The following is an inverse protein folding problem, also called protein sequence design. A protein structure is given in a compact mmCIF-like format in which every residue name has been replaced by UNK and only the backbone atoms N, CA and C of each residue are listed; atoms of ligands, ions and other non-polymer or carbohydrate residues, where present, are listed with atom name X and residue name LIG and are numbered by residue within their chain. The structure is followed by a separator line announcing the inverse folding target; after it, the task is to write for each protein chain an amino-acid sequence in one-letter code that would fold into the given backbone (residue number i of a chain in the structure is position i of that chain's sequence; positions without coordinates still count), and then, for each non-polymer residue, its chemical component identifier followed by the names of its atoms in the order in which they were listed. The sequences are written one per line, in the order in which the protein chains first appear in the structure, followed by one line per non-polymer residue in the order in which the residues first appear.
data_IF_664446998357
#
_entry.id   IF_664446998357
#
_cell.length_a   1.000
_cell.length_b   1.000
_cell.length_c   1.000
_cell.angle_alpha   90.00
_cell.angle_beta   90.00
_cell.angle_gamma   90.00
#
_symmetry.space_group_name_H-M   'P 1'
#
loop_
_entity.id
_entity.type
_entity.pdbx_description
1 polymer ?
#
# COMPACT_ATOMS: atom_id res chain seq x y z
N UNK A 1 -7.23 17.30 2.91
CA UNK A 1 -7.74 16.57 2.33
C UNK A 1 -7.06 16.82 0.72
N UNK A 2 -6.77 16.51 -0.33
CA UNK A 2 -6.35 17.32 -1.86
C UNK A 2 -7.25 16.41 -2.78
N UNK A 3 -7.92 17.43 -3.70
CA UNK A 3 -8.51 16.82 -4.60
C UNK A 3 -7.77 16.33 -6.01
N UNK A 4 -8.09 14.79 -6.49
CA UNK A 4 -7.46 14.53 -7.45
C UNK A 4 -6.72 14.78 -8.40
N UNK A 5 -7.44 16.03 -8.80
CA UNK A 5 -6.97 17.26 -9.99
C UNK A 5 -5.50 18.00 -9.69
N UNK A 6 -5.63 18.34 -8.18
CA UNK A 6 -4.29 19.18 -7.52
C UNK A 6 -3.06 18.03 -7.10
N UNK A 7 -3.12 16.83 -7.15
CA UNK A 7 -2.27 16.30 -6.63
C UNK A 7 -0.36 16.81 -7.39
N UNK A 8 -0.57 17.51 -8.36
CA UNK A 8 0.91 17.84 -9.23
C UNK A 8 1.61 18.40 -8.71
N UNK A 9 0.79 19.71 -7.73
CA UNK A 9 0.93 20.59 -6.96
C UNK A 9 1.93 20.44 -5.66
N UNK A 10 1.34 18.74 -5.22
CA UNK A 10 2.17 18.44 -3.86
C UNK A 10 3.10 17.13 -3.84
N UNK A 11 3.16 17.03 -5.27
CA UNK A 11 4.54 15.22 -5.42
C UNK A 11 5.59 16.73 -5.60
N UNK A 12 7.05 15.95 -5.13
CA UNK A 12 7.60 16.23 -5.59
C UNK A 12 8.92 15.94 -6.85
N UNK A 13 9.96 17.01 -7.09
CA UNK A 13 9.86 17.42 -8.03
C UNK A 13 10.18 15.88 -9.08
N UNK A 14 11.36 14.71 -8.13
CA UNK A 14 11.36 13.43 -8.82
C UNK A 14 11.06 12.49 -7.69
N UNK A 15 11.67 11.06 -7.72
CA UNK A 15 11.46 10.25 -6.73
C UNK A 15 10.01 9.23 -6.79
N UNK A 16 9.75 8.31 -5.89
CA UNK A 16 8.15 7.44 -5.78
C UNK A 16 7.87 8.12 -4.76
N UNK A 17 6.15 7.89 -5.20
CA UNK A 17 5.31 8.45 -3.81
C UNK A 17 4.24 7.42 -3.84
N UNK A 18 3.74 7.43 -2.72
CA UNK A 18 2.63 6.26 -2.37
C UNK A 18 1.46 7.37 -1.74
N UNK A 19 0.59 7.30 -2.88
CA UNK A 19 -1.06 8.18 -2.70
C UNK A 19 -2.07 6.88 -1.98
N UNK A 20 -2.51 7.48 -1.31
CA UNK A 20 -4.15 7.03 -0.63
C UNK A 20 -4.78 7.87 -0.70
N UNK A 21 -5.97 6.80 -1.51
CA UNK A 21 -7.60 7.65 -1.86
C UNK A 21 -8.44 7.19 -0.90
N UNK A 22 -9.46 7.55 -0.27
CA UNK A 22 -10.37 7.99 0.38
C UNK A 22 -11.70 8.26 -0.12
N UNK A 23 -12.81 7.60 -0.71
CA UNK A 23 -14.38 8.57 -1.49
C UNK A 23 -13.63 9.59 -2.32
N UNK A 24 -12.96 9.05 -3.51
CA UNK A 24 -12.35 9.90 -4.01
C UNK A 24 -11.55 11.00 -4.32
N UNK A 25 -11.27 11.27 -2.97
CA UNK A 25 -10.30 12.54 -2.60
C UNK A 25 -8.88 11.70 -1.86
N UNK A 26 -7.86 12.39 -2.15
CA UNK A 26 -6.82 12.10 -1.31
C UNK A 26 -6.03 12.56 0.06
N UNK A 27 -6.06 11.05 0.77
CA UNK A 27 -6.25 11.45 2.48
C UNK A 27 -4.89 11.44 2.72
N UNK A 28 -3.42 10.90 2.07
CA UNK A 28 -2.40 10.75 2.45
C UNK A 28 -1.46 10.96 1.57
N UNK A 29 -0.24 11.35 1.17
CA UNK A 29 0.79 11.06 0.40
C UNK A 29 2.10 10.92 0.92
N UNK A 30 3.38 10.38 0.90
CA UNK A 30 4.23 10.25 1.37
C UNK A 30 5.34 9.19 0.19
N UNK A 31 6.73 9.98 -0.21
CA UNK A 31 7.36 9.48 -0.48
C UNK A 31 7.93 8.47 -0.22
N UNK A 32 8.06 7.37 -1.14
CA UNK A 32 8.53 6.21 -0.74
C UNK A 32 10.18 5.73 -0.66
N UNK A 33 10.72 5.12 0.15
CA UNK A 33 12.16 5.31 0.54
C UNK A 33 12.51 4.10 -0.34
N UNK A 34 13.88 3.92 -0.72
CA UNK A 34 14.67 3.36 -2.18
C UNK A 34 14.65 1.74 -1.89
N UNK A 35 14.47 1.34 -0.88
CA UNK A 35 14.58 0.04 0.11
C UNK A 35 12.80 -0.43 0.14
N UNK A 36 12.01 0.44 -0.01
CA UNK A 36 10.33 -0.19 -0.06
C UNK A 36 10.23 -0.52 -1.29
N UNK A 37 9.03 -1.84 -1.36
CA UNK A 37 8.68 -2.25 -2.39
C UNK A 37 7.09 -2.52 -2.07
N UNK A 38 6.36 -1.96 -3.25
CA UNK A 38 4.52 -1.62 -2.97
C UNK A 38 4.47 -3.31 -3.13
N UNK A 39 3.82 -4.02 -2.42
CA UNK A 39 3.44 -5.61 -3.19
C UNK A 39 1.65 -5.85 -2.63
N UNK A 40 1.04 -6.63 -3.02
CA UNK A 40 -0.09 -6.94 -2.83
C UNK A 40 -0.25 -8.50 -1.20
N UNK A 41 -1.14 -7.86 -0.95
CA UNK A 41 -1.21 -8.84 0.52
C UNK A 41 -0.94 -10.37 -0.40
N UNK A 42 -1.44 -10.80 -1.50
CA UNK A 42 -1.55 -11.65 -1.81
C UNK A 42 -0.05 -12.02 -2.04
N UNK A 43 0.73 -11.12 -3.01
CA UNK A 43 2.15 -11.19 -3.05
C UNK A 43 2.81 -11.97 -1.66
N UNK A 44 2.65 -11.31 -0.55
CA UNK A 44 3.36 -11.61 0.87
C UNK A 44 2.70 -12.56 1.06
N UNK A 45 1.57 -13.70 0.77
CA UNK A 45 1.12 -14.89 1.04
C UNK A 45 2.31 -15.66 0.01
N UNK A 46 2.19 -15.47 -1.27
CA UNK A 46 2.56 -16.19 -1.90
C UNK A 46 4.20 -16.10 -1.36
N UNK A 47 4.86 -15.46 -1.60
CA UNK A 47 6.60 -15.29 -0.40
C UNK A 47 6.56 -16.25 0.40
N UNK A 48 5.79 -15.95 1.64
CA UNK A 48 5.64 -16.57 2.81
C UNK A 48 5.83 -17.98 2.46
N UNK A 49 4.49 -18.47 1.60
CA UNK A 49 4.39 -20.20 1.16
C UNK A 49 5.98 -20.52 0.88
N UNK A 50 6.30 -19.81 -0.14
CA UNK A 50 7.49 -20.11 -1.37
C UNK A 50 8.82 -20.17 -0.12
N UNK A 51 9.04 -19.77 1.26
CA UNK A 51 9.87 -19.79 1.97
C UNK A 51 9.51 -20.68 3.30
N UNK A 52 8.34 -21.87 2.91
CA UNK A 52 8.09 -22.80 4.05
C UNK A 52 7.53 -22.06 5.21
N UNK A 53 6.29 -21.21 4.89
CA UNK A 53 5.51 -20.82 5.94
C UNK A 53 4.13 -21.48 5.62
N UNK A 54 3.17 -21.41 6.46
CA UNK A 54 2.20 -21.32 6.35
C UNK A 54 0.93 -20.32 6.63
N UNK A 55 0.56 -19.37 5.78
CA UNK A 55 -0.62 -18.69 6.43
C UNK A 55 -1.62 -18.87 7.09
N UNK A 56 -2.21 -19.08 8.01
CA UNK A 56 -3.15 -19.33 9.13
C UNK A 56 -4.17 -18.01 9.40
N UNK A 57 -4.97 -18.00 8.62
CA UNK A 57 -6.02 -16.85 9.19
C UNK A 57 -6.97 -16.96 10.62
N UNK A 58 -6.18 -16.21 11.31
CA UNK A 58 -7.34 -16.40 13.03
C UNK A 58 -8.35 -16.15 12.87
N UNK A 59 -8.91 -16.90 13.19
CA UNK A 59 -10.86 -17.28 13.47
C UNK A 59 -11.77 -16.22 12.57
N UNK A 60 -12.16 -17.67 11.64
CA UNK A 60 -13.57 -17.45 11.31
C UNK A 60 -14.58 -18.67 11.42
N UNK A 61 -14.09 -18.57 13.17
CA UNK A 61 -14.93 -19.11 14.56
C UNK A 61 -15.91 -18.20 14.38
N UNK A 62 -16.96 -18.15 14.03
CA UNK A 62 -18.49 -18.14 14.83
C UNK A 62 -18.27 -18.80 16.33
N UNK A 63 -17.85 -18.55 17.29
CA UNK A 63 -18.76 -18.53 18.45
C UNK A 63 -19.50 -17.99 19.06
#
# INVERSE_FOLDING_TARGET
MIEKTEIGDHLPDNGRVLVTLRNGKISALRIAHDDEHLASLKSLFELAELSGFTIVEKDKTKV
#
